data_IF_079275145829
#
_entry.id   IF_079275145829
#
_cell.length_a   1.000
_cell.length_b   1.000
_cell.length_c   1.000
_cell.angle_alpha   90.00
_cell.angle_beta   90.00
_cell.angle_gamma   90.00
#
_symmetry.space_group_name_H-M   'P 1'
#
loop_
_entity.id
_entity.type
_entity.pdbx_description
1 polymer ?
#
# COMPACT_ATOMS: atom_id res chain seq x y z
N UNK A 1 16.70 -16.85 61.35
CA UNK A 1 16.38 -16.29 59.39
C UNK A 1 14.89 -16.81 58.53
N UNK A 2 14.63 -15.56 58.41
CA UNK A 2 13.18 -15.69 57.51
C UNK A 2 12.72 -14.59 56.33
N UNK A 3 12.10 -14.95 55.34
CA UNK A 3 11.61 -14.41 54.58
C UNK A 3 10.15 -14.76 54.41
N UNK A 4 9.19 -13.50 54.91
CA UNK A 4 8.23 -13.33 53.99
C UNK A 4 7.90 -12.48 52.57
N UNK A 5 7.61 -13.22 51.82
CA UNK A 5 7.08 -13.14 50.24
C UNK A 5 5.71 -12.12 50.76
N UNK A 6 5.50 -11.27 49.28
CA UNK A 6 3.85 -10.28 48.77
C UNK A 6 3.30 -12.06 48.69
N UNK A 7 2.06 -11.50 48.62
CA UNK A 7 0.97 -12.45 47.85
C UNK A 7 0.56 -13.26 46.71
N UNK A 8 0.47 -12.31 45.59
CA UNK A 8 0.53 -12.03 44.24
C UNK A 8 2.06 -11.98 43.92
N UNK A 9 2.54 -13.16 43.45
CA UNK A 9 3.39 -13.60 42.64
C UNK A 9 3.53 -14.02 41.03
N UNK A 10 2.52 -13.06 40.36
CA UNK A 10 2.74 -13.43 38.94
C UNK A 10 2.90 -12.11 38.57
N UNK A 11 4.21 -12.42 37.57
CA UNK A 11 4.86 -11.55 36.80
C UNK A 11 4.48 -11.64 35.19
N UNK A 12 4.48 -10.25 34.63
CA UNK A 12 3.77 -10.34 33.40
C UNK A 12 5.36 -10.52 32.66
N UNK A 13 5.16 -11.28 31.31
CA UNK A 13 5.87 -11.69 30.30
C UNK A 13 6.52 -10.26 29.55
N UNK A 14 8.19 -9.98 30.29
CA UNK A 14 8.66 -9.18 29.22
C UNK A 14 8.71 -7.82 30.23
N UNK A 15 8.13 -7.59 31.56
CA UNK A 15 8.27 -6.62 32.63
C UNK A 15 9.92 -5.98 33.01
N UNK A 16 10.39 -5.28 32.67
CA UNK A 16 11.92 -5.33 32.69
C UNK A 16 11.77 -4.34 34.29
N UNK A 17 11.38 -4.63 34.50
CA UNK A 17 11.32 -3.45 36.23
C UNK A 17 11.24 -4.82 37.01
N UNK A 18 10.37 -5.90 36.86
CA UNK A 18 10.40 -6.92 37.38
C UNK A 18 11.46 -7.71 38.26
N UNK A 19 11.67 -7.86 39.79
CA UNK A 19 12.84 -8.24 40.60
C UNK A 19 12.85 -8.81 41.69
N UNK A 20 13.12 -9.99 41.69
CA UNK A 20 13.04 -10.96 43.32
C UNK A 20 13.55 -10.10 44.41
N UNK A 21 14.11 -8.66 44.50
CA UNK A 21 13.78 -8.03 45.47
C UNK A 21 12.73 -7.21 45.90
N UNK A 22 11.84 -7.03 44.52
CA UNK A 22 10.35 -6.22 44.97
C UNK A 22 9.67 -7.82 45.32
N UNK A 23 9.41 -8.70 45.03
CA UNK A 23 8.48 -10.06 45.67
C UNK A 23 9.01 -10.38 47.21
N UNK A 24 9.91 -9.25 48.18
CA UNK A 24 10.10 -9.40 49.87
C UNK A 24 8.98 -8.46 50.29
N UNK A 25 8.71 -8.70 51.18
CA UNK A 25 7.54 -7.70 51.81
C UNK A 25 8.41 -7.75 53.38
N UNK A 26 8.68 -8.68 54.08
CA UNK A 26 9.79 -8.67 54.58
C UNK A 26 11.02 -9.61 55.53
N UNK A 27 12.23 -9.15 55.92
CA UNK A 27 13.22 -10.38 56.16
C UNK A 27 14.07 -10.16 57.60
N UNK A 28 13.78 -11.23 58.25
CA UNK A 28 14.87 -11.61 59.23
C UNK A 28 16.03 -12.36 59.15
N UNK A 29 17.04 -11.02 59.01
CA UNK A 29 18.30 -10.75 58.62
C UNK A 29 19.03 -10.67 57.18
N UNK A 30 19.96 -11.13 56.98
CA UNK A 30 20.21 -10.29 55.83
C UNK A 30 20.33 -11.23 54.20
N UNK A 31 20.00 -10.38 53.42
CA UNK A 31 19.78 -11.32 51.69
C UNK A 31 21.17 -10.79 51.03
N UNK A 32 22.24 -12.59 50.80
CA UNK A 32 23.20 -12.19 50.50
C UNK A 32 23.27 -12.42 48.53
N UNK A 33 22.30 -13.01 48.51
CA UNK A 33 22.01 -12.68 47.03
C UNK A 33 20.62 -13.37 46.52
N UNK A 34 20.23 -12.18 45.42
CA UNK A 34 18.45 -12.11 44.98
C UNK A 34 18.42 -13.18 43.47
N UNK A 35 17.59 -13.93 43.34
CA UNK A 35 17.92 -14.77 42.21
C UNK A 35 17.60 -13.97 41.68
N UNK A 36 17.89 -14.38 39.90
CA UNK A 36 17.67 -13.49 38.67
C UNK A 36 15.81 -14.23 38.34
N UNK A 37 15.13 -13.39 37.56
CA UNK A 37 14.00 -13.64 36.94
C UNK A 37 14.52 -13.72 35.74
N UNK A 38 13.75 -14.80 34.71
CA UNK A 38 13.80 -14.63 33.57
C UNK A 38 12.63 -14.44 32.69
N UNK A 39 12.14 -13.29 32.48
CA UNK A 39 10.68 -12.06 32.30
C UNK A 39 10.66 -12.97 30.97
N UNK A 40 11.08 -13.16 29.94
CA UNK A 40 10.70 -13.15 29.01
C UNK A 40 10.74 -15.28 28.64
N UNK A 41 10.52 -15.84 29.91
CA UNK A 41 9.89 -17.13 30.23
C UNK A 41 8.56 -17.18 30.65
N UNK A 42 7.74 -17.41 29.79
CA UNK A 42 6.31 -17.95 30.38
C UNK A 42 6.52 -19.46 31.75
N UNK A 43 5.40 -19.14 32.68
CA UNK A 43 4.91 -20.57 33.44
C UNK A 43 5.83 -20.26 34.75
N UNK A 44 5.85 -21.23 35.39
CA UNK A 44 6.24 -21.49 37.15
C UNK A 44 7.93 -21.41 36.90
N UNK A 45 8.69 -20.17 37.97
CA UNK A 45 10.37 -20.63 38.35
C UNK A 45 9.99 -20.36 39.38
N UNK A 46 11.30 -21.33 40.26
CA UNK A 46 11.68 -21.22 41.55
C UNK A 46 13.00 -20.18 41.80
N UNK A 47 12.40 -19.67 43.02
CA UNK A 47 13.75 -18.63 42.98
C UNK A 47 14.04 -19.17 44.30
N UNK A 48 15.81 -18.71 44.48
CA UNK A 48 16.31 -19.39 45.56
C UNK A 48 17.20 -18.25 46.48
N UNK A 49 16.82 -17.87 47.60
CA UNK A 49 17.32 -16.72 48.26
C UNK A 49 18.16 -17.21 49.27
N UNK A 50 19.38 -16.52 49.39
CA UNK A 50 20.27 -16.90 50.15
C UNK A 50 20.31 -15.51 51.06
N UNK A 51 20.03 -16.01 52.51
CA UNK A 51 20.53 -15.32 53.57
C UNK A 51 21.36 -15.79 54.54
N UNK A 52 22.21 -14.55 55.26
CA UNK A 52 22.67 -14.82 56.33
C UNK A 52 22.47 -13.94 57.80
N UNK A 53 22.93 -14.76 58.82
CA UNK A 53 23.30 -13.89 60.08
C UNK A 53 23.96 -14.63 61.17
N UNK A 54 24.64 -13.87 61.71
CA UNK A 54 25.69 -13.95 62.19
C UNK A 54 27.01 -15.22 61.60
N UNK A 55 27.17 -15.32 60.77
CA UNK A 55 27.68 -16.18 59.84
C UNK A 55 26.89 -17.76 59.35
N UNK A 56 25.66 -17.75 59.81
CA UNK A 56 25.05 -18.78 59.44
C UNK A 56 24.30 -18.19 58.25
N UNK A 57 24.47 -19.41 57.18
CA UNK A 57 23.78 -19.01 56.42
C UNK A 57 22.33 -19.94 56.08
N UNK A 58 21.54 -19.61 55.27
CA UNK A 58 20.12 -20.53 55.04
C UNK A 58 19.46 -20.10 53.64
N UNK A 59 19.15 -20.98 52.89
CA UNK A 59 18.18 -21.03 51.86
C UNK A 59 17.04 -20.79 52.02
N UNK A 60 15.84 -20.06 51.43
CA UNK A 60 14.80 -20.07 51.22
C UNK A 60 14.06 -20.04 49.77
N UNK A 61 13.29 -20.72 49.50
CA UNK A 61 12.72 -21.18 47.86
C UNK A 61 11.60 -20.02 48.09
N UNK A 62 11.19 -19.60 46.97
CA UNK A 62 9.51 -19.37 46.88
C UNK A 62 9.39 -19.67 45.00
N UNK A 63 8.10 -19.72 44.86
CA UNK A 63 7.66 -20.13 42.91
C UNK A 63 7.29 -18.75 42.89
N UNK A 64 7.57 -18.46 41.41
CA UNK A 64 6.71 -17.00 41.11
C UNK A 64 6.17 -17.76 39.62
N UNK A 65 4.85 -16.70 38.97
CA UNK A 65 4.55 -17.60 37.43
C UNK A 65 4.73 -16.26 36.95
N UNK A 66 5.33 -16.31 35.68
CA UNK A 66 5.22 -15.54 34.07
C UNK A 66 3.98 -15.48 33.06
N UNK A 67 3.39 -14.60 33.38
CA UNK A 67 1.68 -14.78 32.50
C UNK A 67 2.44 -13.55 31.49
N UNK A 68 1.86 -14.08 30.40
CA UNK A 68 2.05 -13.06 29.25
C UNK A 68 0.14 -12.66 29.35
N UNK A 69 -0.04 -11.61 29.28
CA UNK A 69 -1.49 -11.25 29.11
C UNK A 69 -1.70 -10.24 28.08
N UNK A 70 -0.92 -9.71 27.42
CA UNK A 70 -1.13 -8.98 26.65
C UNK A 70 -1.31 -9.74 25.60
N UNK A 71 -2.60 -9.01 24.42
CA UNK A 71 -2.72 -9.40 22.96
C UNK A 71 -2.15 -8.83 22.10
N UNK A 72 -1.93 -9.88 20.91
CA UNK A 72 -1.51 -8.37 20.21
C UNK A 72 -1.82 -7.02 19.60
N UNK A 73 -1.54 -6.06 18.99
CA UNK A 73 -2.30 -5.02 18.48
C UNK A 73 -1.92 -5.47 16.76
N UNK A 74 -3.60 -4.88 16.06
CA UNK A 74 -3.61 -4.95 14.70
C UNK A 74 -4.33 -3.75 14.63
N UNK A 75 -3.62 -3.41 13.46
CA UNK A 75 -3.54 -2.18 12.79
C UNK A 75 -3.56 -1.90 11.22
N UNK A 76 -5.17 -1.77 10.82
CA UNK A 76 -5.01 -1.93 9.58
C UNK A 76 -5.60 -0.64 8.70
N UNK A 77 -5.23 -0.03 7.43
CA UNK A 77 -5.40 0.77 6.84
C UNK A 77 -6.50 1.89 6.92
N UNK A 78 -8.02 0.83 6.62
CA UNK A 78 -9.33 0.98 6.64
C UNK A 78 -10.15 0.29 7.02
N UNK A 79 -10.75 0.56 7.31
CA UNK A 79 -12.06 -0.54 8.20
C UNK A 79 -13.16 -1.10 7.16
N UNK A 80 -12.92 -0.04 5.90
CA UNK A 80 -14.03 -0.57 5.00
C UNK A 80 -13.17 -0.18 3.45
N UNK A 81 -13.33 -1.48 2.46
CA UNK A 81 -13.17 -1.62 1.36
C UNK A 81 -13.70 -1.55 0.46
N UNK A 82 -13.82 -0.48 -0.75
CA UNK A 82 -15.12 -0.76 -1.49
C UNK A 82 -14.03 -1.03 -3.24
N UNK A 83 -14.26 -1.99 -4.22
CA UNK A 83 -13.93 -2.73 -4.70
C UNK A 83 -14.96 -2.84 -6.07
N UNK A 84 -14.40 -2.49 -7.62
CA UNK A 84 -15.10 -2.97 -8.25
C UNK A 84 -16.05 -4.59 -8.60
N UNK A 85 -16.54 -4.82 -9.49
CA UNK A 85 -16.70 -6.19 -9.65
C UNK A 85 -15.97 -6.74 -10.55
N UNK A 86 -15.21 -7.51 -10.03
CA UNK A 86 -14.26 -9.09 -10.63
C UNK A 86 -12.74 -8.37 -10.03
N UNK A 87 -12.53 -7.28 -9.35
CA UNK A 87 -11.14 -6.20 -8.86
C UNK A 87 -10.56 -7.93 -7.92
N UNK A 88 -9.13 -7.91 -8.78
CA UNK A 88 -8.31 -8.24 -7.82
C UNK A 88 -8.07 -8.05 -6.50
N UNK A 89 -7.76 -8.65 -5.35
CA UNK A 89 -7.57 -7.94 -4.16
C UNK A 89 -6.73 -8.63 -2.82
N UNK A 90 -5.47 -8.61 -2.40
CA UNK A 90 -4.94 -8.49 -2.04
C UNK A 90 -5.28 -8.05 -0.31
N UNK A 91 -5.70 -8.84 0.46
CA UNK A 91 -6.29 -8.53 2.10
C UNK A 91 -4.99 -7.97 2.80
N UNK A 92 -3.70 -8.17 2.48
CA UNK A 92 -2.46 -7.64 3.13
C UNK A 92 -1.88 -6.56 3.00
N UNK A 93 -3.01 -6.12 1.86
CA UNK A 93 -2.84 -4.63 1.68
C UNK A 93 -3.16 -3.93 3.03
N UNK A 94 -3.94 -4.29 3.20
CA UNK A 94 -4.45 -3.67 3.87
C UNK A 94 -4.53 -3.38 5.47
N UNK A 95 -3.32 -4.50 5.73
CA UNK A 95 -2.36 -4.10 6.94
C UNK A 95 -1.79 -2.62 6.74
N UNK A 96 -1.13 -2.45 8.19
CA UNK A 96 -0.64 -1.02 8.56
C UNK A 96 0.21 -1.49 9.67
N UNK A 97 0.36 -2.53 10.38
CA UNK A 97 1.14 -3.05 11.40
C UNK A 97 0.45 -4.27 12.18
N UNK A 98 0.92 -5.40 12.61
CA UNK A 98 1.22 -6.79 13.28
C UNK A 98 1.78 -6.61 14.31
N UNK A 99 1.81 -6.31 15.43
CA UNK A 99 2.71 -6.80 16.38
C UNK A 99 2.51 -7.15 18.17
N UNK A 100 3.85 -7.98 18.27
CA UNK A 100 3.31 -8.42 19.78
C UNK A 100 3.86 -7.03 20.65
N UNK A 101 3.42 -6.71 22.10
CA UNK A 101 3.70 -5.17 23.01
C UNK A 101 5.47 -5.68 22.76
N UNK A 102 5.76 -7.10 23.30
CA UNK A 102 7.06 -7.19 24.09
C UNK A 102 8.32 -7.64 22.73
N UNK A 103 7.30 -8.92 21.86
CA UNK A 103 8.17 -9.59 20.98
C UNK A 103 8.41 -8.66 19.75
N UNK A 104 7.46 -7.83 19.36
CA UNK A 104 7.91 -6.90 18.30
C UNK A 104 6.91 -7.25 16.95
N UNK A 105 7.26 -7.74 16.11
CA UNK A 105 6.36 -7.54 14.54
C UNK A 105 6.08 -9.29 14.47
N UNK A 106 5.02 -9.54 14.13
CA UNK A 106 3.99 -10.88 13.75
C UNK A 106 4.26 -11.10 12.87
N UNK A 107 4.69 -12.18 11.91
CA UNK A 107 4.60 -12.17 10.96
C UNK A 107 3.58 -12.79 9.90
N UNK A 108 3.17 -12.77 8.99
CA UNK A 108 2.36 -13.80 8.25
C UNK A 108 2.63 -14.97 8.09
N UNK A 109 0.96 -15.86 7.93
CA UNK A 109 1.08 -17.14 8.12
C UNK A 109 -0.28 -17.88 7.87
N UNK A 110 -0.40 -18.48 6.26
CA UNK A 110 -1.55 -19.20 6.15
C UNK A 110 -1.30 -20.70 7.03
N UNK A 111 -0.71 -21.06 7.85
CA UNK A 111 -0.86 -22.15 8.20
C UNK A 111 -1.53 -22.07 9.54
N UNK A 112 -1.79 -21.17 10.35
CA UNK A 112 -2.62 -20.25 11.62
C UNK A 112 -2.08 -20.70 12.26
N UNK A 113 -0.47 -20.61 12.61
CA UNK A 113 1.11 -21.46 13.28
C UNK A 113 1.03 -20.05 14.98
N UNK A 114 1.49 -20.43 15.63
CA UNK A 114 1.79 -19.00 16.51
C UNK A 114 2.73 -18.43 16.37
N UNK A 115 2.86 -17.31 16.77
CA UNK A 115 3.72 -16.53 16.64
C UNK A 115 3.25 -15.80 15.25
N UNK A 116 2.44 -16.09 14.48
CA UNK A 116 1.64 -15.31 13.26
C UNK A 116 0.80 -14.52 13.33
N UNK A 117 0.11 -14.16 11.66
CA UNK A 117 -1.55 -13.70 11.70
C UNK A 117 -1.58 -14.21 10.24
N UNK A 118 -2.74 -13.86 9.95
CA UNK A 118 -3.54 -14.38 9.19
C UNK A 118 -5.32 -13.79 8.69
N UNK A 119 -5.60 -14.15 7.31
CA UNK A 119 -6.62 -13.90 7.07
C UNK A 119 -7.61 -14.60 7.82
N UNK A 120 -9.32 -14.34 7.42
CA UNK A 120 -10.21 -15.03 6.98
C UNK A 120 -11.33 -14.23 6.51
N UNK A 121 -11.93 -14.58 5.66
CA UNK A 121 -12.77 -14.25 4.85
C UNK A 121 -12.85 -14.67 3.09
N UNK A 122 -14.01 -14.51 2.49
CA UNK A 122 -13.99 -15.57 1.09
C UNK A 122 -14.74 -14.68 0.78
N UNK A 123 -14.00 -13.55 0.06
CA UNK A 123 -14.15 -12.35 -1.19
C UNK A 123 -14.64 -13.30 -2.62
N UNK A 124 -15.44 -13.28 -2.83
CA UNK A 124 -15.62 -13.54 -3.99
C UNK A 124 -16.12 -12.18 -5.14
N UNK A 125 -14.46 -11.80 -5.63
CA UNK A 125 -14.57 -10.60 -6.71
C UNK A 125 -16.00 -10.91 -7.58
N UNK A 126 -16.55 -11.61 -7.86
CA UNK A 126 -17.45 -11.98 -9.25
C UNK A 126 -19.26 -11.78 -8.67
N UNK A 127 -18.75 -11.56 -7.37
CA UNK A 127 -20.44 -11.42 -6.70
C UNK A 127 -20.71 -10.43 -6.23
N UNK A 128 -21.52 -9.22 -6.08
CA UNK A 128 -21.97 -8.24 -5.48
C UNK A 128 -22.45 -8.35 -3.98
N UNK A 129 -21.80 -7.81 -3.38
CA UNK A 129 -22.27 -7.22 -2.00
C UNK A 129 -20.98 -7.02 -1.17
N UNK A 130 -21.30 -7.38 0.53
CA UNK A 130 -20.26 -7.01 1.64
C UNK A 130 -19.72 -8.45 2.26
N UNK A 131 -18.39 -8.17 1.37
CA UNK A 131 -17.49 -9.10 2.69
C UNK A 131 -17.30 -9.27 3.51
N UNK A 132 -17.35 -9.93 5.11
CA UNK A 132 -16.72 -9.59 6.17
C UNK A 132 -14.91 -10.32 6.21
N UNK A 133 -14.43 -9.89 6.46
CA UNK A 133 -13.07 -10.31 6.52
C UNK A 133 -12.10 -9.87 8.10
N UNK A 134 -11.60 -10.80 9.00
CA UNK A 134 -11.04 -10.77 9.63
C UNK A 134 -9.66 -10.58 9.89
N UNK A 135 -8.73 -10.06 10.29
CA UNK A 135 -7.74 -10.47 10.48
C UNK A 135 -7.43 -10.72 11.93
N UNK A 136 -6.88 -12.37 12.23
CA UNK A 136 -6.44 -12.66 13.35
C UNK A 136 -4.78 -12.90 13.71
N UNK A 137 -4.15 -12.70 14.81
CA UNK A 137 -3.17 -12.29 15.36
C UNK A 137 -2.88 -13.73 16.39
N UNK A 138 -2.11 -14.45 16.39
CA UNK A 138 -1.48 -15.16 17.70
C UNK A 138 -0.17 -14.56 17.68
N UNK A 139 0.45 -14.22 19.06
CA UNK A 139 1.75 -14.47 19.50
C UNK A 139 2.72 -15.48 19.70
N UNK A 140 3.88 -15.71 20.12
CA UNK A 140 4.78 -16.32 20.80
C UNK A 140 3.77 -17.61 21.84
N UNK A 141 3.13 -16.55 22.96
CA UNK A 141 2.79 -17.35 23.92
C UNK A 141 1.63 -17.73 23.47
N UNK A 142 0.67 -17.11 23.23
CA UNK A 142 -0.88 -17.75 22.26
C UNK A 142 -1.54 -16.74 22.55
N UNK A 143 -1.75 -15.37 23.22
CA UNK A 143 -2.70 -14.84 23.23
C UNK A 143 -3.48 -13.89 21.71
N UNK A 144 -4.38 -14.15 21.59
CA UNK A 144 -4.66 -13.72 20.61
C UNK A 144 -6.16 -12.77 20.45
N UNK A 145 -5.50 -12.02 19.22
CA UNK A 145 -6.93 -10.61 18.65
C UNK A 145 -6.78 -10.96 17.73
N UNK A 146 -8.02 -10.13 17.29
CA UNK A 146 -8.96 -10.36 15.88
C UNK A 146 -9.47 -8.84 15.59
N UNK A 147 -9.46 -8.55 14.22
CA UNK A 147 -9.80 -7.28 13.98
C UNK A 147 -10.45 -7.21 12.70
N UNK A 148 -12.03 -6.83 12.85
CA UNK A 148 -12.74 -7.33 11.01
C UNK A 148 -12.41 -5.41 10.17
N UNK A 149 -12.62 -6.14 9.47
CA UNK A 149 -12.95 -5.34 8.08
C UNK A 149 -13.97 -5.57 6.89
N UNK A 150 -14.61 -4.65 6.26
CA UNK A 150 -15.71 -5.08 5.45
C UNK A 150 -14.48 -4.62 3.62
N UNK A 151 -14.91 -5.64 2.82
CA UNK A 151 -15.10 -5.41 1.68
C UNK A 151 -16.05 -5.71 0.69
N UNK A 152 -16.46 -4.48 0.17
CA UNK A 152 -17.88 -4.21 -0.93
C UNK A 152 -17.22 -4.52 -1.91
N UNK A 153 -17.99 -5.47 -2.65
CA UNK A 153 -17.23 -5.82 -3.90
C UNK A 153 -19.32 -4.79 -4.63
N UNK A 154 -18.74 -3.73 -5.77
CA UNK A 154 -20.23 -2.84 -6.23
C UNK A 154 -20.66 -3.86 -6.72
N UNK A 155 -22.51 -3.62 -7.33
CA UNK A 155 -22.63 -4.21 -8.66
C UNK A 155 -22.19 -4.50 -9.51
N UNK A 156 -22.32 -5.57 -10.38
CA UNK A 156 -21.64 -6.13 -11.77
C UNK A 156 -22.57 -4.91 -12.90
N UNK A 157 -22.48 -3.75 -13.00
CA UNK A 157 -23.08 -3.15 -13.81
C UNK A 157 -23.52 -4.42 -15.15
N UNK A 158 -24.66 -4.05 -15.10
CA UNK A 158 -25.54 -5.12 -16.41
C UNK A 158 -26.13 -3.75 -17.18
N UNK A 159 -25.60 -3.39 -18.74
CA UNK A 159 -25.92 -2.94 -19.25
C UNK A 159 -27.28 -3.55 -19.76
N UNK A 160 -28.46 -2.73 -18.98
CA UNK A 160 -29.72 -2.56 -19.73
C UNK A 160 -30.26 -1.23 -20.11
N UNK A 161 -29.90 -0.78 -21.00
CA UNK A 161 -30.51 0.33 -22.40
C UNK A 161 -30.77 0.31 -23.27
N UNK A 162 -31.81 0.82 -24.35
CA UNK A 162 -31.90 0.81 -25.17
C UNK A 162 -30.98 1.75 -26.32
N UNK A 163 -31.04 1.32 -27.42
CA UNK A 163 -30.24 2.32 -28.60
C UNK A 163 -30.94 2.90 -28.96
N UNK A 164 -30.70 4.56 -28.56
CA UNK A 164 -30.88 5.60 -29.13
C UNK A 164 -29.39 6.42 -30.32
N UNK A 165 -29.61 5.93 -31.07
CA UNK A 165 -28.77 6.71 -32.12
C UNK A 165 -28.90 8.07 -31.50
N UNK A 166 -27.22 8.90 -31.52
CA UNK A 166 -26.84 9.42 -32.17
C UNK A 166 -26.02 9.48 -33.53
N UNK A 167 -26.08 9.76 -34.37
CA UNK A 167 -25.04 9.63 -35.33
C UNK A 167 -23.88 10.50 -34.73
N UNK A 168 -22.15 10.11 -34.55
CA UNK A 168 -21.64 11.02 -34.79
C UNK A 168 -20.27 10.11 -35.38
N UNK A 169 -19.49 9.33 -36.14
CA UNK A 169 -18.59 8.48 -36.27
C UNK A 169 -17.36 8.79 -35.59
N UNK A 170 -16.99 8.51 -34.80
CA UNK A 170 -15.41 8.02 -35.01
C UNK A 170 -15.76 6.66 -33.66
N UNK A 171 -14.88 5.12 -34.08
CA UNK A 171 -15.40 4.25 -33.83
C UNK A 171 -15.16 3.84 -31.91
N UNK A 172 -15.94 3.47 -31.02
CA UNK A 172 -15.49 2.60 -30.43
C UNK A 172 -14.61 1.71 -30.16
N UNK A 173 -13.43 1.64 -29.95
CA UNK A 173 -12.56 0.11 -30.19
C UNK A 173 -13.12 -0.91 -29.98
N UNK A 174 -13.02 -1.88 -31.23
CA UNK A 174 -13.60 -2.91 -31.06
C UNK A 174 -12.63 -3.89 -30.42
N UNK A 175 -13.59 -5.38 -29.83
CA UNK A 175 -12.69 -6.34 -29.18
C UNK A 175 -11.64 -6.97 -30.12
N UNK A 176 -11.26 -6.34 -31.03
CA UNK A 176 -9.99 -6.63 -32.02
C UNK A 176 -8.78 -5.58 -32.23
N UNK A 177 -8.75 -4.52 -31.25
CA UNK A 177 -7.77 -3.79 -31.49
C UNK A 177 -6.48 -4.27 -31.03
N UNK A 178 -5.44 -4.44 -31.82
CA UNK A 178 -4.03 -4.96 -31.31
C UNK A 178 -3.51 -3.57 -30.78
N UNK A 179 -2.25 -3.80 -29.64
CA UNK A 179 -1.55 -2.99 -28.76
C UNK A 179 -0.34 -2.54 -30.24
N UNK A 180 -0.48 -0.87 -30.40
CA UNK A 180 0.35 -0.33 -31.57
C UNK A 180 1.84 -0.33 -30.65
N UNK A 181 3.07 -0.98 -31.67
CA UNK A 181 4.00 -0.35 -31.33
C UNK A 181 4.71 0.21 -31.85
N UNK A 182 6.30 1.29 -31.75
CA UNK A 182 7.07 1.45 -33.03
C UNK A 182 8.03 1.24 -32.01
N UNK A 183 9.65 0.74 -32.39
CA UNK A 183 10.42 0.58 -31.86
C UNK A 183 10.81 -0.01 -30.68
N UNK A 184 9.55 -0.82 -30.47
CA UNK A 184 9.27 -1.72 -29.31
C UNK A 184 8.71 -0.72 -28.24
N UNK A 185 8.17 0.51 -28.24
CA UNK A 185 7.59 1.39 -27.46
C UNK A 185 6.08 1.34 -27.46
N UNK A 186 5.43 0.98 -26.78
CA UNK A 186 4.05 1.03 -26.89
C UNK A 186 3.86 2.16 -26.87
N UNK A 187 2.40 2.55 -27.96
CA UNK A 187 1.74 3.76 -28.13
C UNK A 187 0.64 3.76 -27.87
N UNK A 188 -0.01 4.81 -27.28
CA UNK A 188 -1.21 4.89 -26.76
C UNK A 188 -1.33 6.38 -27.16
N UNK A 189 -2.59 6.80 -27.90
CA UNK A 189 -3.01 8.25 -28.19
C UNK A 189 -4.62 8.54 -28.47
N UNK A 190 -4.89 9.07 -29.61
CA UNK A 190 -5.83 9.49 -30.23
C UNK A 190 -5.70 8.45 -31.20
N UNK A 191 -5.41 8.02 -31.75
CA UNK A 191 -5.20 7.18 -32.87
C UNK A 191 -5.09 5.48 -32.46
N UNK A 192 -4.46 5.18 -31.74
CA UNK A 192 -3.98 4.14 -31.38
C UNK A 192 -4.78 3.94 -30.20
N UNK A 193 -5.69 3.10 -30.14
CA UNK A 193 -6.30 2.60 -28.82
C UNK A 193 -6.19 1.42 -28.50
N UNK A 194 -5.83 0.90 -26.65
CA UNK A 194 -6.07 -0.43 -26.64
C UNK A 194 -6.99 -0.96 -26.85
N UNK A 195 -7.32 -2.62 -26.54
CA UNK A 195 -8.33 -3.33 -26.09
C UNK A 195 -8.84 -3.54 -24.89
N UNK A 196 -10.02 -3.87 -25.02
CA UNK A 196 -10.69 -3.39 -23.60
C UNK A 196 -10.14 -4.44 -22.36
N UNK A 197 -9.61 -5.25 -22.59
CA UNK A 197 -9.13 -6.19 -21.70
C UNK A 197 -7.38 -6.14 -21.37
N UNK A 198 -6.34 -4.68 -22.27
CA UNK A 198 -5.69 -4.79 -21.99
C UNK A 198 -4.90 -4.11 -20.78
N UNK A 199 -3.98 -4.35 -19.88
CA UNK A 199 -3.67 -4.15 -18.76
C UNK A 199 -3.77 -4.73 -17.67
N UNK A 200 -3.20 -5.00 -16.47
CA UNK A 200 -4.08 -5.41 -15.44
C UNK A 200 -3.27 -4.54 -13.97
N UNK A 201 -3.23 -3.51 -14.21
CA UNK A 201 -2.43 -2.66 -12.99
C UNK A 201 -1.36 -2.00 -13.35
N UNK A 202 -0.52 -1.12 -12.63
CA UNK A 202 0.86 -0.71 -12.70
C UNK A 202 2.01 -1.30 -12.97
N UNK A 203 2.57 -1.25 -14.04
CA UNK A 203 3.71 -1.70 -14.39
C UNK A 203 4.63 -1.77 -13.21
N UNK A 204 5.26 -2.71 -12.82
CA UNK A 204 5.84 -2.99 -11.48
C UNK A 204 7.53 -1.99 -11.46
N UNK A 205 8.28 -1.78 -12.96
CA UNK A 205 9.43 -1.27 -13.33
C UNK A 205 9.12 0.21 -12.98
N UNK A 206 8.29 0.33 -13.93
CA UNK A 206 7.53 2.35 -14.05
C UNK A 206 7.02 2.17 -12.65
N UNK A 207 6.13 1.30 -12.01
CA UNK A 207 6.16 1.71 -10.44
C UNK A 207 7.59 1.95 -9.80
N UNK A 208 8.21 0.83 -9.81
CA UNK A 208 9.65 1.42 -9.29
C UNK A 208 10.50 2.24 -9.61
N UNK A 209 10.77 2.44 -10.74
CA UNK A 209 10.84 3.84 -10.82
C UNK A 209 10.49 4.87 -10.49
N UNK A 210 9.05 4.92 -10.40
CA UNK A 210 8.10 6.33 -9.67
C UNK A 210 8.56 6.59 -8.59
N UNK A 211 8.54 5.38 -7.79
CA UNK A 211 9.52 5.64 -6.29
C UNK A 211 10.73 5.99 -6.34
N UNK A 212 11.68 5.60 -6.97
CA UNK A 212 12.82 6.43 -7.37
C UNK A 212 12.95 7.77 -7.55
N UNK A 213 12.44 8.58 -8.24
CA UNK A 213 11.59 9.82 -8.65
C UNK A 213 11.42 10.57 -7.64
N UNK A 214 10.18 9.85 -6.91
CA UNK A 214 9.91 10.68 -5.69
C UNK A 214 10.42 10.77 -4.59
N UNK A 215 11.16 9.54 -4.26
CA UNK A 215 12.22 10.14 -2.81
C UNK A 215 13.53 11.11 -4.18
N UNK A 216 14.21 11.35 -4.42
CA UNK A 216 15.35 12.07 -5.22
C UNK A 216 14.31 13.51 -5.38
N UNK A 217 12.83 13.66 -5.98
CA UNK A 217 12.23 15.11 -5.66
C UNK A 217 12.23 15.06 -3.80
N UNK A 218 11.66 14.62 -2.96
CA UNK A 218 12.23 14.55 -1.58
C UNK A 218 13.12 15.00 -1.10
N UNK A 219 14.78 14.37 -1.43
CA UNK A 219 15.60 14.66 -1.43
C UNK A 219 15.93 16.18 -1.93
N UNK A 220 15.37 16.66 -2.76
CA UNK A 220 15.33 18.29 -3.42
C UNK A 220 14.60 19.19 -2.43
N UNK A 221 13.84 18.43 -1.47
CA UNK A 221 12.66 19.19 -1.16
C UNK A 221 11.50 19.42 -1.49
N UNK A 222 11.21 18.60 -2.30
CA UNK A 222 9.47 18.37 -3.03
C UNK A 222 8.99 17.12 -2.70
N UNK A 223 7.65 17.94 -2.67
CA UNK A 223 6.32 16.54 -2.65
C UNK A 223 5.79 15.97 -3.52
N UNK A 224 6.39 15.04 -4.50
CA UNK A 224 5.60 14.96 -5.36
C UNK A 224 4.33 13.30 -5.10
N UNK A 225 3.07 13.24 -4.55
CA UNK A 225 2.78 12.61 -4.00
C UNK A 225 1.97 11.36 -5.84
N UNK A 226 1.50 10.44 -5.51
CA UNK A 226 0.94 9.96 -6.53
C UNK A 226 -0.44 9.94 -6.27
N UNK A 227 -0.51 10.67 -7.26
CA UNK A 227 -2.98 11.29 -7.38
C UNK A 227 -3.28 9.59 -8.41
N UNK A 228 -2.88 9.78 -9.92
CA UNK A 228 -3.66 8.42 -10.33
C UNK A 228 -2.34 7.53 -10.66
N UNK A 229 -2.91 6.01 -10.76
CA UNK A 229 -2.09 5.86 -11.75
C UNK A 229 -3.13 4.55 -12.67
N UNK A 230 -2.63 3.40 -13.10
CA UNK A 230 -3.45 2.54 -13.84
C UNK A 230 -5.24 2.52 -13.54
N UNK A 231 -5.45 2.79 -15.01
CA UNK A 231 -6.90 2.96 -14.96
C UNK A 231 -7.13 2.06 -16.08
N UNK A 232 -8.29 1.20 -15.72
CA UNK A 232 -8.81 0.03 -16.74
C UNK A 232 -9.50 1.01 -18.17
N UNK A 233 -9.97 0.15 -18.83
CA UNK A 233 -10.86 0.99 -19.99
C UNK A 233 -11.89 1.24 -19.54
N UNK A 234 -12.78 0.20 -18.49
CA UNK A 234 -14.25 0.11 -18.14
C UNK A 234 -13.82 1.62 -16.74
N UNK A 235 -13.06 1.52 -15.90
CA UNK A 235 -13.04 2.86 -15.62
C UNK A 235 -12.67 3.93 -16.20
N UNK A 236 -12.42 4.41 -17.36
CA UNK A 236 -11.86 5.29 -18.23
C UNK A 236 -13.27 5.81 -18.90
N UNK A 237 -14.65 4.24 -18.87
CA UNK A 237 -15.32 4.71 -20.28
C UNK A 237 -16.64 5.20 -18.86
N UNK A 238 -16.32 5.28 -17.99
CA UNK A 238 -17.19 5.91 -16.75
C UNK A 238 -16.95 7.57 -16.02
N UNK A 239 -14.98 7.22 -16.38
CA UNK A 239 -14.73 8.85 -15.99
C UNK A 239 -15.00 9.42 -17.32
N UNK A 240 -14.88 9.22 -18.34
CA UNK A 240 -15.32 9.97 -19.71
C UNK A 240 -16.81 10.02 -20.21
N UNK A 241 -17.60 9.25 -19.44
CA UNK A 241 -18.84 9.40 -19.82
C UNK A 241 -19.96 10.97 -18.91
N UNK A 242 -18.87 10.62 -17.48
CA UNK A 242 -19.31 11.69 -16.49
C UNK A 242 -18.86 13.17 -16.62
N UNK A 243 -17.80 12.38 -17.58
CA UNK A 243 -17.05 14.54 -18.59
C UNK A 243 -17.80 14.65 -19.42
N UNK A 244 -18.25 13.54 -19.92
CA UNK A 244 -19.22 13.94 -21.38
C UNK A 244 -20.64 14.46 -21.06
N UNK A 245 -20.85 13.96 -19.92
CA UNK A 245 -22.63 14.71 -18.92
C UNK A 245 -22.19 15.90 -18.50
N UNK A 246 -21.47 16.32 -17.63
CA UNK A 246 -21.32 17.76 -17.03
C UNK A 246 -20.63 18.72 -18.06
N UNK A 247 -19.92 18.25 -18.87
CA UNK A 247 -18.65 19.75 -19.81
C UNK A 247 -19.08 19.24 -21.42
N UNK A 248 -19.66 18.30 -21.68
CA UNK A 248 -20.17 18.27 -23.18
C UNK A 248 -18.84 17.18 -23.76
N UNK A 249 -18.96 16.55 -24.62
CA UNK A 249 -18.06 16.10 -25.70
C UNK A 249 -17.04 16.68 -26.15
N UNK A 250 -17.06 17.46 -26.68
CA UNK A 250 -15.72 18.47 -27.03
C UNK A 250 -14.89 19.16 -26.05
N UNK A 251 -15.80 19.18 -24.91
CA UNK A 251 -14.58 19.87 -23.73
C UNK A 251 -13.94 18.48 -23.04
N UNK A 252 -14.47 17.24 -22.52
CA UNK A 252 -14.67 15.88 -22.48
C UNK A 252 -13.01 15.58 -23.08
N UNK A 253 -12.83 15.77 -24.35
CA UNK A 253 -12.53 14.84 -25.38
C UNK A 253 -11.38 15.93 -25.34
N UNK A 254 -10.92 17.33 -24.91
CA UNK A 254 -9.98 17.69 -24.61
C UNK A 254 -8.49 17.65 -23.26
N UNK A 255 -8.96 17.18 -22.27
CA UNK A 255 -8.93 16.80 -21.15
C UNK A 255 -8.83 15.56 -20.53
N UNK A 256 -9.79 14.70 -21.29
CA UNK A 256 -9.83 12.98 -20.78
C UNK A 256 -9.22 12.46 -22.05
N UNK A 257 -9.78 11.16 -21.88
CA UNK A 257 -9.40 9.99 -22.86
C UNK A 257 -10.79 9.64 -22.96
N UNK A 258 -11.09 8.86 -24.38
CA UNK A 258 -12.10 8.23 -24.60
C UNK A 258 -11.70 6.79 -24.31
N UNK A 259 -12.54 5.88 -23.58
CA UNK A 259 -11.97 4.20 -22.95
C UNK A 259 -11.41 3.36 -24.25
N UNK A 260 -9.60 3.03 -24.04
CA UNK A 260 -8.83 2.53 -24.59
C UNK A 260 -7.48 3.74 -25.20
N UNK A 261 -8.06 4.43 -25.35
CA UNK A 261 -7.13 6.07 -25.55
C UNK A 261 -6.69 6.62 -24.64
N UNK A 262 -6.94 6.01 -23.50
CA UNK A 262 -6.03 6.33 -22.01
C UNK A 262 -4.63 5.97 -21.72
N UNK A 263 -3.38 6.67 -21.98
CA UNK A 263 -2.46 5.83 -21.59
C UNK A 263 -2.54 5.32 -19.85
N UNK A 264 -3.16 5.79 -19.16
CA UNK A 264 -3.43 4.96 -17.73
C UNK A 264 -3.67 3.38 -17.94
N UNK A 265 -4.15 2.80 -18.98
CA UNK A 265 -4.70 1.52 -19.16
C UNK A 265 -3.10 0.60 -19.65
N UNK A 266 -2.00 1.46 -20.00
CA UNK A 266 -1.00 0.81 -20.08
C UNK A 266 -0.05 0.59 -18.91
N UNK A 267 -0.37 1.15 -17.73
CA UNK A 267 0.07 0.83 -16.55
C UNK A 267 1.64 1.44 -16.01
N UNK A 268 1.99 2.11 -17.37
CA UNK A 268 2.81 2.83 -17.43
C UNK A 268 3.24 4.50 -17.31
N UNK A 269 1.59 4.75 -17.11
CA UNK A 269 1.31 6.46 -16.92
C UNK A 269 0.82 6.44 -15.66
N UNK A 270 1.29 8.04 -15.17
CA UNK A 270 1.48 8.36 -13.60
C UNK A 270 0.63 9.86 -13.35
N UNK A 271 -0.07 10.44 -12.82
CA UNK A 271 -0.28 11.47 -12.36
C UNK A 271 0.21 11.80 -11.03
N UNK A 272 1.31 12.72 -11.13
CA UNK A 272 2.03 12.89 -9.78
C UNK A 272 2.23 14.44 -9.53
N UNK A 273 2.08 15.05 -7.93
CA UNK A 273 1.92 16.51 -7.44
C UNK A 273 0.92 16.85 -7.19
N UNK A 274 -0.25 17.43 -8.27
CA UNK A 274 -0.85 18.03 -8.70
C UNK A 274 -1.85 17.95 -9.80
N UNK A 275 -3.01 18.09 -10.04
CA UNK A 275 -3.55 18.31 -11.32
C UNK A 275 -4.16 19.41 -11.63
N UNK A 276 -3.35 19.92 -11.62
CA UNK A 276 -3.57 21.68 -12.06
C UNK A 276 -3.17 22.13 -13.22
N UNK A 277 -2.88 22.87 -13.83
CA UNK A 277 -1.84 23.08 -14.95
C UNK A 277 -0.63 24.26 -14.63
N UNK A 278 -1.24 24.66 -13.27
CA UNK A 278 -0.63 25.84 -12.74
C UNK A 278 1.07 24.99 -12.03
N UNK A 279 0.74 23.55 -11.53
CA UNK A 279 1.61 22.80 -11.24
C UNK A 279 3.24 22.33 -11.73
N UNK A 280 3.28 22.48 -13.29
CA UNK A 280 4.19 22.68 -13.65
C UNK A 280 4.84 24.59 -13.72
N UNK A 281 4.44 25.22 -13.04
CA UNK A 281 5.34 26.72 -13.00
C UNK A 281 5.28 26.48 -11.13
N UNK A 282 5.04 25.31 -10.50
CA UNK A 282 5.51 25.37 -9.37
C UNK A 282 7.29 25.04 -9.34
N UNK A 283 7.78 24.92 -8.13
CA UNK A 283 9.28 25.03 -8.04
C UNK A 283 9.51 23.36 -8.00
N UNK A 284 8.28 22.24 -7.73
CA UNK A 284 8.01 20.85 -7.60
C UNK A 284 8.25 20.75 -9.41
N UNK A 285 6.78 21.50 -10.14
CA UNK A 285 6.86 21.08 -11.30
C UNK A 285 7.85 20.91 -12.25
N UNK A 286 8.45 22.32 -12.20
CA UNK A 286 9.86 22.50 -12.79
C UNK A 286 11.20 21.86 -12.81
N UNK A 287 11.35 21.31 -11.27
CA UNK A 287 12.28 20.48 -10.69
C UNK A 287 11.89 19.06 -11.53
N UNK A 288 10.62 18.66 -12.11
CA UNK A 288 9.98 17.09 -12.44
C UNK A 288 10.51 17.16 -13.97
N UNK A 289 9.62 18.18 -14.53
CA UNK A 289 10.13 18.78 -15.68
C UNK A 289 11.81 18.69 -16.24
N UNK A 290 12.57 18.76 -15.41
CA UNK A 290 14.16 18.91 -15.33
C UNK A 290 14.33 17.63 -15.29
N UNK A 291 13.74 16.84 -14.50
CA UNK A 291 14.77 15.36 -13.85
C UNK A 291 14.05 14.01 -14.33
N UNK A 292 12.49 14.02 -14.19
CA UNK A 292 11.80 13.03 -14.74
C UNK A 292 12.73 11.88 -15.66
N UNK A 293 13.23 12.18 -16.55
CA UNK A 293 13.71 11.57 -17.65
C UNK A 293 15.10 10.83 -17.15
N UNK A 294 16.00 11.24 -15.97
CA UNK A 294 16.70 10.63 -15.10
C UNK A 294 16.38 9.27 -14.69
N UNK A 295 14.92 9.05 -14.82
CA UNK A 295 13.88 7.89 -13.75
C UNK A 295 13.36 7.06 -14.97
N UNK A 296 13.74 7.52 -16.22
CA UNK A 296 13.17 7.16 -17.53
C UNK A 296 11.41 7.39 -17.71
N UNK A 297 11.18 8.77 -17.28
CA UNK A 297 9.62 9.27 -17.41
C UNK A 297 10.00 10.26 -18.08
N UNK A 298 9.06 10.96 -18.96
CA UNK A 298 8.85 12.25 -19.83
C UNK A 298 7.56 12.48 -19.28
N UNK A 299 7.47 14.65 -19.38
CA UNK A 299 6.24 14.78 -19.34
C UNK A 299 5.47 14.53 -20.98
N UNK A 300 4.15 13.73 -20.39
CA UNK A 300 3.48 13.41 -21.89
C UNK A 300 3.25 14.13 -23.02
N UNK A 301 2.55 15.32 -22.06
CA UNK A 301 1.60 16.08 -22.67
C UNK A 301 2.35 17.80 -22.47
N UNK A 302 3.27 18.14 -22.80
CA UNK A 302 3.84 19.61 -22.75
C UNK A 302 3.08 20.39 -23.31
N UNK A 303 3.19 21.65 -22.85
CA UNK A 303 2.44 23.23 -23.24
C UNK A 303 2.96 23.68 -24.97
N UNK A 304 1.66 23.93 -25.39
CA UNK A 304 1.86 24.18 -26.61
C UNK A 304 2.21 23.09 -27.91
N UNK A 305 1.77 21.39 -27.34
CA UNK A 305 1.83 20.74 -28.18
C UNK A 305 0.30 20.00 -28.27
N UNK A 306 -0.56 20.30 -27.72
CA UNK A 306 -2.10 19.62 -27.74
C UNK A 306 -1.78 19.42 -29.26
N UNK A 307 -2.17 20.32 -30.21
CA UNK A 307 -2.27 19.47 -31.76
C UNK A 307 -1.34 18.65 -32.10
N UNK A 308 -0.04 17.83 -31.57
CA UNK A 308 -0.47 17.23 -31.82
C UNK A 308 0.26 15.18 -31.20
N UNK A 309 0.34 16.08 -29.68
CA UNK A 309 -0.07 15.09 -28.52
C UNK A 309 -1.92 14.54 -28.35
N UNK A 310 -2.60 15.89 -29.21
CA UNK A 310 -3.98 15.65 -28.96
C UNK A 310 -4.78 15.72 -27.43
N UNK A 311 -3.84 16.01 -26.65
CA UNK A 311 -3.55 15.97 -25.26
C UNK A 311 -3.63 17.83 -24.55
N UNK A 312 -4.38 18.18 -23.69
CA UNK A 312 -4.15 19.69 -23.43
C UNK A 312 -2.77 19.62 -22.01
N UNK A 313 -1.92 20.50 -22.12
CA UNK A 313 -1.18 20.77 -21.30
C UNK A 313 -1.07 19.87 -19.87
N UNK A 314 -0.25 18.96 -19.22
CA UNK A 314 -0.40 18.11 -18.64
C UNK A 314 0.87 18.00 -17.77
N UNK A 315 1.23 18.83 -16.92
CA UNK A 315 2.96 18.78 -15.76
C UNK A 315 2.56 17.50 -15.02
N UNK A 316 1.93 17.02 -14.67
CA UNK A 316 1.63 16.19 -13.68
C UNK A 316 1.73 14.71 -14.56
N UNK A 317 1.19 14.41 -15.62
CA UNK A 317 1.05 13.60 -16.15
C UNK A 317 2.80 12.80 -16.90
N UNK A 318 3.30 11.97 -16.24
CA UNK A 318 4.30 11.33 -16.70
C UNK A 318 4.12 9.71 -16.98
N UNK A 319 4.92 9.76 -18.13
CA UNK A 319 5.06 8.11 -19.21
C UNK A 319 6.30 7.39 -18.68
N UNK A 320 6.06 6.70 -18.73
CA UNK A 320 7.57 5.59 -18.70
C UNK A 320 8.02 5.06 -19.57
N UNK A 321 8.86 5.17 -19.91
CA UNK A 321 9.65 4.92 -21.44
C UNK A 321 10.90 3.97 -20.76
N UNK A 322 11.63 3.71 -19.73
CA UNK A 322 12.57 3.49 -19.12
C UNK A 322 14.02 4.42 -19.38
N UNK A 323 15.01 4.29 -18.72
CA UNK A 323 15.96 5.87 -18.93
C UNK A 323 16.50 6.17 -20.13
N UNK A 324 17.19 4.91 -20.81
CA UNK A 324 17.53 5.57 -21.93
C UNK A 324 16.71 6.24 -23.33
N UNK A 325 15.28 5.94 -23.53
CA UNK A 325 14.55 6.24 -23.87
C UNK A 325 14.10 7.56 -23.69
N UNK A 326 13.62 7.41 -22.83
CA UNK A 326 13.25 8.91 -21.88
C UNK A 326 14.43 9.67 -21.79
N UNK A 327 15.30 9.57 -21.56
CA UNK A 327 16.62 10.80 -21.89
C UNK A 327 16.89 10.96 -23.02
N UNK A 328 16.49 10.44 -24.02
CA UNK A 328 16.43 10.77 -25.91
C UNK A 328 15.12 11.94 -26.02
N UNK A 329 14.45 10.86 -25.50
CA UNK A 329 13.23 11.98 -25.91
C UNK A 329 13.57 13.68 -25.07
N UNK A 330 13.60 13.87 -23.99
CA UNK A 330 13.64 14.68 -23.42
C UNK A 330 15.16 15.66 -23.50
N UNK A 331 15.86 14.93 -24.39
CA UNK A 331 16.94 15.98 -25.09
C UNK A 331 16.56 16.35 -26.54
N UNK A 332 16.22 15.50 -26.98
CA UNK A 332 15.26 16.44 -28.37
C UNK A 332 14.12 17.42 -28.14
N UNK A 333 13.88 17.54 -27.29
CA UNK A 333 12.59 18.72 -26.94
C UNK A 333 11.34 18.35 -27.78
N UNK A 334 11.54 16.74 -28.28
CA UNK A 334 10.21 16.58 -28.86
C UNK A 334 9.19 15.83 -27.76
N UNK A 335 7.29 15.96 -28.33
CA UNK A 335 6.92 14.80 -27.74
C UNK A 335 7.06 13.36 -28.67
N UNK A 336 6.89 12.39 -27.76
CA UNK A 336 6.50 11.27 -28.23
C UNK A 336 6.70 10.70 -29.64
N UNK A 337 4.95 11.69 -30.02
CA UNK A 337 4.68 11.53 -31.50
C UNK A 337 5.78 11.50 -32.33
N UNK A 338 6.23 13.22 -32.03
CA UNK A 338 7.51 13.45 -33.11
C UNK A 338 8.61 12.87 -33.00
N UNK A 339 9.19 11.86 -31.49
CA UNK A 339 9.99 11.56 -31.77
C UNK A 339 10.32 10.15 -32.78
N UNK A 340 8.58 9.66 -32.85
CA UNK A 340 8.47 8.26 -33.05
C UNK A 340 8.30 8.17 -34.65
N UNK A 341 7.81 9.49 -34.76
CA UNK A 341 7.52 9.98 -36.83
C UNK A 341 6.10 9.82 -36.88
N UNK A 342 5.36 9.29 -35.93
CA UNK A 342 3.61 9.18 -36.23
C UNK A 342 2.86 10.20 -35.92
N UNK A 343 1.74 9.97 -36.14
CA UNK A 343 0.35 11.27 -36.29
C UNK A 343 -0.88 10.36 -35.29
#
# INVERSE_FOLDING_TARGET
MNIQFIENKVIEYGDKDATSKKLVKNVKGAILKYPEIDVMKVGKQKLLYQLEDNKITKEIQTEIEIKDTKRPEIILKKSKITLPYGADFNMASNIKQVKDVVDGNIPYNENKEKNSYWFEGNIDAEKAGTYPCKVIAVDKNGNKAEKSFEVIIEEKQIDEYPSKQSNNKQQEPSETNQPYYVNGILVVNKHHALPRDYGYGNDETAYSALLQLQQAAADNGFSIPLLSGYRSYDYQSDLYNQYVARDGVEAADRYSARPGYSEHQTGLAFDIGSIDNNYGYTPAGQWLAQNAHTYGFIIRYPEGKESITGYMYEPWHVRYLGKDVAQQVYASGLTLEEFLQIN
#
